data_IF_680049803898
#
_entry.id   IF_680049803898
#
_cell.length_a   1.000
_cell.length_b   1.000
_cell.length_c   1.000
_cell.angle_alpha   90.00
_cell.angle_beta   90.00
_cell.angle_gamma   90.00
#
_symmetry.space_group_name_H-M   'P 1'
#
loop_
_entity.id
_entity.type
_entity.pdbx_description
1 polymer ?
#
# COMPACT_ATOMS: atom_id res chain seq x y z
N UNK A 1 20.74 28.75 -70.16
CA UNK A 1 19.19 28.60 -69.32
C UNK A 1 18.79 27.40 -69.15
N UNK A 2 19.32 26.51 -68.57
CA UNK A 2 18.57 25.21 -68.30
C UNK A 2 18.81 24.75 -66.60
N UNK A 3 17.32 25.22 -66.13
CA UNK A 3 17.02 24.56 -64.96
C UNK A 3 16.30 23.19 -64.66
N UNK A 4 17.38 22.11 -64.33
CA UNK A 4 16.91 21.05 -63.59
C UNK A 4 16.24 20.95 -62.47
N UNK A 5 14.62 20.61 -62.55
CA UNK A 5 13.37 21.00 -61.50
C UNK A 5 13.79 19.81 -60.75
N UNK A 6 14.24 19.15 -59.45
CA UNK A 6 14.21 18.39 -58.58
C UNK A 6 12.87 18.42 -57.38
N UNK A 7 11.76 17.43 -58.24
CA UNK A 7 10.89 17.03 -57.22
C UNK A 7 10.81 16.58 -56.16
N UNK A 8 10.54 16.92 -54.80
CA UNK A 8 10.69 16.11 -53.68
C UNK A 8 9.49 15.54 -52.93
N UNK A 9 9.34 14.34 -53.19
CA UNK A 9 8.26 13.32 -52.48
C UNK A 9 8.14 13.85 -51.32
N UNK A 10 7.08 14.35 -50.48
CA UNK A 10 6.51 14.46 -49.43
C UNK A 10 5.59 13.22 -49.20
N UNK A 11 6.35 11.98 -48.34
CA UNK A 11 5.73 10.92 -47.70
C UNK A 11 4.67 11.61 -46.57
N UNK A 12 3.22 11.33 -46.77
CA UNK A 12 2.63 12.03 -45.31
C UNK A 12 2.27 11.01 -44.55
N UNK A 13 3.19 10.50 -43.44
CA UNK A 13 2.72 9.14 -42.67
C UNK A 13 1.59 9.85 -41.60
N UNK A 14 0.85 8.84 -41.53
CA UNK A 14 -0.33 9.17 -40.40
C UNK A 14 -0.55 8.47 -39.73
N UNK A 15 0.12 8.96 -38.61
CA UNK A 15 0.17 8.37 -37.48
C UNK A 15 -1.53 8.67 -36.54
N UNK A 16 -1.94 7.40 -36.49
CA UNK A 16 -3.44 7.48 -35.98
C UNK A 16 -3.24 7.66 -34.48
N UNK A 17 -4.49 8.65 -34.06
CA UNK A 17 -4.29 9.08 -32.27
C UNK A 17 -5.29 7.86 -32.18
N UNK A 18 -4.39 6.61 -31.53
CA UNK A 18 -5.12 5.88 -30.42
C UNK A 18 -5.35 6.58 -28.89
N UNK A 19 -6.59 6.93 -28.89
CA UNK A 19 -6.54 7.32 -27.27
C UNK A 19 -6.36 6.12 -26.27
N UNK A 20 -4.91 7.08 -25.96
CA UNK A 20 -4.59 6.22 -24.80
C UNK A 20 -5.20 6.25 -23.17
N UNK A 21 -6.47 5.61 -22.73
CA UNK A 21 -7.15 5.15 -21.20
C UNK A 21 -5.87 5.11 -20.25
N UNK A 22 -5.82 5.71 -19.25
CA UNK A 22 -5.03 5.34 -18.29
C UNK A 22 -5.14 5.82 -17.44
N UNK A 23 -5.53 4.94 -16.49
CA UNK A 23 -6.49 5.11 -14.95
C UNK A 23 -7.69 5.69 -15.32
N UNK A 24 -8.75 4.02 -15.12
CA UNK A 24 -10.47 4.55 -14.69
C UNK A 24 -11.03 4.85 -14.15
N UNK A 25 -11.52 5.76 -14.22
CA UNK A 25 -12.29 6.90 -13.31
C UNK A 25 -13.60 5.63 -13.21
N UNK A 26 -13.59 4.62 -11.60
CA UNK A 26 -14.70 4.32 -11.44
C UNK A 26 -14.98 5.17 -10.30
N UNK A 27 -16.35 5.28 -10.75
CA UNK A 27 -17.55 5.91 -9.43
C UNK A 27 -18.67 5.45 -10.05
N UNK A 28 -19.11 3.96 -9.14
CA UNK A 28 -20.54 3.70 -9.15
C UNK A 28 -20.90 2.38 -8.27
N UNK A 29 -21.51 2.64 -6.97
CA UNK A 29 -21.36 1.80 -5.90
C UNK A 29 -23.00 0.69 -6.23
N UNK A 30 -22.49 -0.66 -6.75
CA UNK A 30 -23.52 -1.85 -6.98
C UNK A 30 -23.98 -2.19 -5.50
N UNK A 31 -24.81 -2.52 -5.69
CA UNK A 31 -25.82 -2.83 -4.48
C UNK A 31 -25.46 -4.39 -3.91
N UNK A 32 -26.21 -4.31 -2.96
CA UNK A 32 -26.19 -5.52 -2.09
C UNK A 32 -27.08 -6.70 -2.65
N UNK A 33 -27.17 -7.95 -1.86
CA UNK A 33 -28.23 -8.35 -0.85
C UNK A 33 -28.08 -8.68 0.02
N UNK A 34 -29.15 -8.65 1.07
CA UNK A 34 -29.34 -9.27 2.30
C UNK A 34 -29.26 -10.64 2.45
N UNK A 35 -29.38 -11.55 3.88
CA UNK A 35 -29.54 -12.80 3.90
C UNK A 35 -28.83 -12.51 5.76
N UNK A 36 -30.14 -13.18 6.44
CA UNK A 36 -30.37 -13.08 7.66
C UNK A 36 -29.50 -14.00 8.48
N UNK A 37 -29.53 -14.21 10.25
CA UNK A 37 -28.57 -14.42 11.08
C UNK A 37 -29.43 -15.92 11.79
N UNK A 38 -28.18 -17.46 11.71
CA UNK A 38 -28.61 -18.57 13.16
C UNK A 38 -27.83 -18.37 13.83
N UNK A 39 -28.14 -18.22 15.09
CA UNK A 39 -27.68 -18.16 16.49
C UNK A 39 -28.08 -20.08 16.36
N UNK A 40 -27.02 -20.39 17.84
CA UNK A 40 -27.30 -21.62 18.67
C UNK A 40 -26.07 -22.77 18.62
N UNK A 41 -25.80 -23.03 19.91
CA UNK A 41 -25.99 -22.97 21.40
C UNK A 41 -24.66 -23.53 22.12
N UNK A 42 -23.97 -23.30 23.16
CA UNK A 42 -23.30 -23.69 24.11
C UNK A 42 -23.69 -25.20 24.42
N UNK A 43 -23.17 -25.78 24.45
CA UNK A 43 -23.14 -27.13 25.59
C UNK A 43 -21.36 -27.90 25.80
N UNK A 44 -20.76 -27.25 27.19
CA UNK A 44 -19.79 -27.98 27.64
C UNK A 44 -20.75 -29.26 28.72
N UNK A 45 -19.70 -30.05 28.83
CA UNK A 45 -19.78 -31.17 30.06
C UNK A 45 -18.10 -31.31 30.30
N UNK A 46 -18.03 -31.73 31.78
CA UNK A 46 -16.27 -32.08 32.18
C UNK A 46 -16.73 -33.57 32.78
N UNK A 47 -15.21 -33.97 32.73
CA UNK A 47 -15.08 -34.72 33.62
C UNK A 47 -15.83 -36.70 33.46
N UNK A 48 -14.91 -37.06 33.94
CA UNK A 48 -13.33 -37.50 34.71
C UNK A 48 -12.32 -38.36 34.52
N UNK A 49 -11.27 -38.16 35.61
CA UNK A 49 -10.26 -39.01 36.38
C UNK A 49 -10.18 -41.11 36.23
N UNK A 50 -9.78 -41.50 35.82
CA UNK A 50 -8.55 -42.52 36.90
C UNK A 50 -7.55 -43.62 35.40
N UNK A 51 -6.98 -43.40 36.32
CA UNK A 51 -5.33 -44.24 36.15
C UNK A 51 -5.24 -46.00 35.33
N UNK A 52 -3.92 -45.32 34.85
CA UNK A 52 -2.90 -46.28 35.50
C UNK A 52 -2.76 -48.18 34.72
N UNK A 53 -1.68 -48.59 34.35
CA UNK A 53 -0.47 -49.62 34.49
C UNK A 53 -0.61 -50.22 33.01
N UNK A 54 0.29 -49.98 32.64
CA UNK A 54 1.82 -50.88 33.04
C UNK A 54 1.61 -52.27 32.18
N UNK A 55 2.87 -52.08 30.94
CA UNK A 55 3.90 -53.26 30.46
C UNK A 55 4.63 -52.71 28.97
N UNK A 56 5.62 -53.44 29.22
CA UNK A 56 6.99 -53.46 28.82
C UNK A 56 7.77 -53.70 27.83
N UNK A 57 9.14 -52.31 27.44
CA UNK A 57 10.06 -52.72 26.89
C UNK A 57 10.76 -54.02 26.24
N UNK A 58 10.29 -54.25 25.20
CA UNK A 58 10.86 -54.69 24.32
C UNK A 58 11.93 -54.35 23.19
N UNK A 59 13.09 -54.81 22.46
CA UNK A 59 13.61 -53.69 22.06
C UNK A 59 13.60 -54.07 20.13
N UNK A 60 13.58 -53.06 19.61
CA UNK A 60 14.09 -53.14 18.37
C UNK A 60 14.86 -52.38 18.01
N UNK A 61 15.94 -52.66 16.71
CA UNK A 61 17.35 -52.45 16.36
C UNK A 61 17.62 -51.34 15.52
N UNK A 62 18.69 -50.67 15.77
CA UNK A 62 19.32 -49.08 15.35
C UNK A 62 18.58 -49.42 13.39
N UNK A 63 17.86 -48.31 12.81
CA UNK A 63 17.48 -47.99 12.00
C UNK A 63 18.40 -46.80 11.15
N UNK A 64 19.23 -47.45 10.22
CA UNK A 64 20.69 -47.23 9.32
C UNK A 64 19.89 -45.90 8.45
N UNK A 65 20.49 -45.13 8.36
CA UNK A 65 20.08 -43.52 7.97
C UNK A 65 19.60 -43.75 6.39
N UNK A 66 17.98 -43.51 6.25
CA UNK A 66 18.01 -43.39 5.13
C UNK A 66 18.44 -41.86 4.15
N UNK A 67 19.05 -41.71 3.31
CA UNK A 67 19.15 -40.09 2.80
C UNK A 67 18.52 -38.72 3.01
N UNK A 68 18.27 -37.73 3.28
CA UNK A 68 17.32 -36.71 3.44
C UNK A 68 16.78 -36.82 1.67
N UNK A 69 15.53 -36.79 1.94
CA UNK A 69 14.76 -36.13 1.08
C UNK A 69 15.04 -34.35 1.31
N UNK A 70 15.40 -33.88 0.11
CA UNK A 70 15.50 -32.57 -0.30
C UNK A 70 14.08 -32.24 -0.11
N UNK A 71 13.12 -30.88 0.35
CA UNK A 71 12.00 -30.56 -0.18
C UNK A 71 12.62 -30.13 -1.46
N UNK A 72 11.67 -30.84 -3.07
CA UNK A 72 11.48 -30.50 -3.84
C UNK A 72 11.74 -28.69 -4.12
N UNK A 73 13.07 -28.02 -4.15
CA UNK A 73 13.23 -26.89 -5.25
C UNK A 73 12.57 -26.47 -5.95
N UNK A 74 11.08 -25.73 -5.58
CA UNK A 74 10.47 -25.07 -6.63
C UNK A 74 11.27 -24.03 -7.79
N UNK A 75 11.62 -24.41 -8.97
CA UNK A 75 12.38 -23.89 -9.58
C UNK A 75 12.29 -22.08 -9.35
N UNK A 76 13.14 -21.28 -8.81
CA UNK A 76 13.70 -19.69 -9.10
C UNK A 76 12.85 -19.37 -10.14
N UNK A 77 11.64 -18.43 -10.27
CA UNK A 77 11.33 -18.34 -11.31
C UNK A 77 12.73 -16.45 -11.55
N UNK A 78 13.73 -16.75 -12.39
CA UNK A 78 13.97 -15.93 -13.11
C UNK A 78 13.86 -15.25 -13.72
N UNK A 79 13.30 -13.75 -14.20
CA UNK A 79 12.82 -13.09 -15.16
C UNK A 79 11.42 -13.54 -15.69
N UNK A 80 10.39 -13.63 -14.70
CA UNK A 80 9.33 -12.88 -15.07
C UNK A 80 9.21 -11.63 -15.49
N UNK A 81 8.82 -11.49 -16.57
CA UNK A 81 8.72 -10.03 -17.06
C UNK A 81 7.22 -9.34 -16.37
N UNK A 82 7.42 -8.16 -14.97
CA UNK A 82 6.63 -7.27 -15.03
C UNK A 82 5.49 -6.92 -15.27
N UNK A 83 4.07 -7.39 -15.60
CA UNK A 83 3.14 -7.30 -16.51
C UNK A 83 2.65 -5.35 -16.87
N UNK A 84 2.89 -5.70 -18.09
CA UNK A 84 3.45 -4.06 -19.06
C UNK A 84 2.32 -3.02 -18.30
N UNK A 85 1.50 -3.37 -17.38
CA UNK A 85 0.87 -2.17 -17.04
C UNK A 85 1.76 -1.64 -16.04
N UNK A 86 2.30 -1.80 -14.82
CA UNK A 86 3.16 -1.55 -14.08
C UNK A 86 4.12 -0.82 -14.10
N UNK A 87 4.36 -0.80 -15.66
CA UNK A 87 5.35 -0.14 -16.51
C UNK A 87 4.65 1.24 -17.10
N UNK A 88 3.45 1.81 -17.22
CA UNK A 88 3.41 2.67 -18.45
C UNK A 88 2.77 3.84 -17.47
N UNK A 89 2.72 3.31 -16.33
CA UNK A 89 2.66 5.18 -15.55
C UNK A 89 3.89 5.79 -14.54
N UNK A 90 4.96 5.03 -15.21
CA UNK A 90 5.85 5.55 -14.66
C UNK A 90 6.40 6.98 -15.25
N UNK A 91 6.82 7.99 -14.55
CA UNK A 91 7.27 9.26 -14.84
C UNK A 91 5.95 10.41 -14.92
N UNK A 92 4.82 10.13 -14.84
CA UNK A 92 3.61 10.72 -14.73
C UNK A 92 2.94 11.40 -13.79
N UNK A 93 3.66 11.06 -12.29
CA UNK A 93 3.59 11.86 -11.30
C UNK A 93 4.42 12.57 -11.05
N UNK A 94 4.32 13.64 -10.81
CA UNK A 94 5.73 14.37 -10.56
C UNK A 94 5.95 14.89 -8.70
N UNK A 95 6.98 15.07 -8.24
CA UNK A 95 6.94 15.10 -6.75
C UNK A 95 7.87 16.69 -6.77
N UNK A 96 7.33 17.27 -6.14
CA UNK A 96 7.74 18.86 -6.09
C UNK A 96 8.33 19.17 -4.46
N UNK A 97 9.19 19.89 -4.10
CA UNK A 97 9.91 20.18 -2.93
C UNK A 97 9.04 21.84 -2.88
N UNK A 98 8.25 21.86 -1.34
CA UNK A 98 7.12 22.96 -1.06
C UNK A 98 6.16 22.92 -1.43
N UNK A 99 5.11 23.50 -0.52
CA UNK A 99 4.22 23.36 -0.86
C UNK A 99 2.81 23.69 -1.83
N UNK A 100 1.76 23.06 -2.17
CA UNK A 100 1.34 23.40 -3.58
C UNK A 100 0.73 24.89 -3.67
N UNK A 101 0.90 25.65 -4.93
CA UNK A 101 0.90 26.82 -5.00
C UNK A 101 -0.27 27.03 -4.78
N UNK A 102 -1.61 26.37 -4.99
CA UNK A 102 -2.88 26.11 -4.85
C UNK A 102 -3.35 25.14 -3.83
N UNK A 103 -4.70 25.50 -2.86
CA UNK A 103 -4.95 24.36 -2.12
C UNK A 103 -5.25 23.39 -2.83
N UNK A 104 -5.26 21.88 -1.90
CA UNK A 104 -5.42 21.39 -2.18
C UNK A 104 -7.37 20.54 -1.96
N UNK A 105 -7.56 20.51 -3.01
CA UNK A 105 -8.98 19.96 -2.39
C UNK A 105 -9.12 18.75 -1.34
N UNK A 106 -9.90 18.76 -0.51
CA UNK A 106 -9.87 17.46 0.30
C UNK A 106 -10.57 16.43 -0.31
N UNK A 107 -9.44 15.30 -0.51
CA UNK A 107 -10.13 14.05 -1.21
C UNK A 107 -10.52 12.83 0.23
N UNK A 108 -11.32 12.13 0.29
CA UNK A 108 -11.88 11.02 1.10
C UNK A 108 -10.89 10.22 1.25
N UNK A 109 -10.26 9.69 2.17
CA UNK A 109 -9.28 8.86 2.21
C UNK A 109 -9.46 7.37 0.88
N UNK A 110 -8.71 6.56 0.84
CA UNK A 110 -8.82 5.88 -0.01
C UNK A 110 -9.15 6.33 -1.64
N UNK A 111 -9.46 7.41 -1.84
CA UNK A 111 -9.81 7.70 -3.24
C UNK A 111 -8.58 8.95 -3.43
N UNK A 112 -8.59 8.25 -5.53
CA UNK A 112 -7.47 9.21 -5.97
C UNK A 112 -7.85 10.60 -6.13
N UNK A 113 -6.71 11.17 -6.24
CA UNK A 113 -6.63 12.63 -6.48
C UNK A 113 -5.27 12.93 -6.74
N UNK A 114 -5.69 14.02 -8.00
CA UNK A 114 -4.64 14.63 -8.91
C UNK A 114 -3.50 15.39 -8.16
N UNK A 115 -3.71 15.84 -6.94
CA UNK A 115 -2.82 16.74 -6.54
C UNK A 115 -2.97 16.16 -4.85
N UNK A 116 -1.25 15.34 -4.03
CA UNK A 116 -1.58 14.83 -2.65
C UNK A 116 -0.53 15.53 -2.06
N UNK A 117 -0.17 15.91 -0.67
CA UNK A 117 0.62 16.39 -0.61
C UNK A 117 1.12 15.75 1.33
N UNK A 118 2.53 15.47 1.44
CA UNK A 118 2.74 15.04 2.46
C UNK A 118 3.76 16.36 3.28
N UNK A 119 3.25 16.31 4.66
CA UNK A 119 4.14 17.03 5.39
C UNK A 119 4.46 16.50 6.39
N UNK A 120 5.88 17.14 6.64
CA UNK A 120 6.29 16.87 8.20
C UNK A 120 5.26 17.61 9.26
N UNK A 121 4.71 17.11 10.28
CA UNK A 121 3.67 17.40 10.86
C UNK A 121 4.20 17.55 12.42
N UNK A 122 3.91 18.44 13.02
CA UNK A 122 3.14 17.88 14.38
C UNK A 122 4.29 17.09 15.16
N UNK A 123 4.68 16.70 16.32
CA UNK A 123 5.01 15.74 17.00
C UNK A 123 5.81 14.37 16.26
N UNK A 124 6.25 15.10 15.36
CA UNK A 124 7.31 14.18 14.04
C UNK A 124 6.75 12.46 14.01
N UNK A 125 5.23 13.22 13.12
CA UNK A 125 4.89 12.65 12.43
C UNK A 125 4.51 13.25 11.30
N UNK A 126 4.66 12.22 10.17
CA UNK A 126 4.28 12.90 8.89
C UNK A 126 2.35 12.69 8.64
N UNK A 127 1.66 13.94 7.97
CA UNK A 127 0.52 14.45 7.75
C UNK A 127 0.43 14.55 6.19
N UNK A 128 -1.30 14.47 6.00
CA UNK A 128 -1.74 15.48 4.66
C UNK A 128 -1.42 16.78 4.60
N UNK A 129 -2.66 17.71 3.51
CA UNK A 129 -2.48 19.00 3.44
C UNK A 129 -3.35 19.04 4.74
N UNK A 130 -3.70 17.96 5.14
CA UNK A 130 -5.43 18.94 6.40
C UNK A 130 -4.97 18.42 7.60
N UNK A 131 -3.91 18.09 8.10
CA UNK A 131 -2.82 17.28 9.15
C UNK A 131 -3.35 15.87 9.60
N UNK A 132 -3.98 15.15 8.87
CA UNK A 132 -4.55 13.74 8.78
C UNK A 132 -3.02 13.07 9.35
N UNK A 133 -2.82 12.50 10.04
CA UNK A 133 -2.04 11.20 10.41
C UNK A 133 -1.54 10.11 8.92
N UNK A 134 -0.40 10.25 8.78
CA UNK A 134 -0.09 9.17 7.97
C UNK A 134 0.36 7.65 8.51
N UNK A 135 0.44 6.78 8.45
CA UNK A 135 1.13 5.20 8.67
C UNK A 135 1.84 4.42 7.81
N UNK A 136 2.57 3.58 8.13
CA UNK A 136 3.05 2.71 7.23
C UNK A 136 2.52 1.43 7.88
N UNK A 137 3.09 0.31 7.18
CA UNK A 137 2.29 -0.86 7.88
C UNK A 137 3.91 -2.20 7.51
N UNK A 138 4.38 -2.65 8.60
CA UNK A 138 5.31 -3.52 8.73
C UNK A 138 4.64 -5.07 7.76
N UNK A 139 4.21 -5.51 7.50
CA UNK A 139 4.34 -6.37 6.79
C UNK A 139 3.91 -5.97 5.48
N UNK A 140 4.23 -4.74 4.82
CA UNK A 140 4.88 -4.38 3.80
C UNK A 140 6.31 -4.27 3.42
N UNK A 141 6.44 -4.48 2.25
CA UNK A 141 8.21 -4.43 1.82
C UNK A 141 8.47 -2.65 1.05
N UNK A 142 9.73 -2.17 1.81
CA UNK A 142 9.85 -1.10 1.02
C UNK A 142 11.08 -1.02 -0.06
N UNK A 143 11.90 -2.53 -0.29
CA UNK A 143 12.59 -2.38 -1.49
C UNK A 143 12.90 -4.21 -2.38
N UNK A 144 11.89 -4.38 -3.14
CA UNK A 144 10.93 -3.39 -3.65
C UNK A 144 10.22 -2.73 -2.66
N UNK A 145 8.85 -1.87 -3.11
CA UNK A 145 8.14 -1.10 -2.30
C UNK A 145 7.19 -2.19 -2.90
N UNK A 146 6.12 -2.56 -1.93
CA UNK A 146 5.00 -3.96 -2.19
C UNK A 146 3.82 -3.73 -1.15
N UNK A 147 2.88 -2.78 -1.47
CA UNK A 147 1.45 -3.14 -0.28
C UNK A 147 1.21 -4.62 -0.71
N UNK A 148 0.50 -4.77 1.15
CA UNK A 148 0.11 -5.81 1.20
C UNK A 148 -1.51 -5.93 1.95
N UNK A 149 -1.36 -4.86 2.18
CA UNK A 149 -3.56 -4.14 2.52
C UNK A 149 -4.02 -3.93 1.67
N UNK A 150 -5.01 -4.88 1.21
CA UNK A 150 -5.78 -4.72 0.31
C UNK A 150 -7.27 -5.39 1.08
N UNK A 151 -8.53 -4.79 0.36
CA UNK A 151 -9.45 -5.64 0.24
C UNK A 151 -10.28 -4.92 1.91
N UNK A 152 -10.64 -5.70 3.40
CA UNK A 152 -11.17 -5.43 4.09
C UNK A 152 -9.75 -4.61 5.51
N UNK A 153 -8.72 -5.14 4.71
CA UNK A 153 -7.67 -4.25 5.60
C UNK A 153 -7.49 -2.22 4.75
N UNK A 154 -7.90 -2.59 3.64
CA UNK A 154 -7.68 -1.14 2.78
C UNK A 154 -9.11 -0.29 3.58
N UNK A 155 -10.28 -1.17 3.80
CA UNK A 155 -11.36 -0.31 4.64
C UNK A 155 -10.86 0.59 6.12
N UNK A 156 -10.20 -0.25 6.52
CA UNK A 156 -9.36 0.08 8.08
C UNK A 156 -8.61 0.59 7.74
N UNK A 157 -7.30 0.85 7.06
CA UNK A 157 -6.52 1.32 6.52
C UNK A 157 -6.43 1.94 5.10
N UNK A 158 -7.00 3.20 4.55
CA UNK A 158 -7.19 3.20 3.26
C UNK A 158 -6.08 3.89 3.15
N UNK A 159 -5.57 3.61 1.78
CA UNK A 159 -4.15 3.93 1.04
C UNK A 159 -4.63 5.74 0.86
N UNK A 160 -3.43 6.44 0.71
CA UNK A 160 -2.89 7.86 0.18
C UNK A 160 -2.19 7.80 -1.56
N UNK A 161 -3.53 8.27 -2.09
CA UNK A 161 -3.52 7.69 -3.99
C UNK A 161 -3.73 9.10 -4.20
N UNK A 162 -2.88 8.78 -5.26
CA UNK A 162 -2.54 10.00 -6.30
C UNK A 162 -2.73 9.51 -7.91
N UNK A 163 -3.29 10.58 -8.72
CA UNK A 163 -3.79 9.78 -9.97
C UNK A 163 -2.54 10.26 -11.12
N UNK A 164 -2.32 9.32 -11.65
CA UNK A 164 -1.46 9.58 -12.74
C UNK A 164 -2.12 10.32 -14.22
N UNK A 165 -1.55 10.98 -14.52
CA UNK A 165 -0.94 12.02 -14.21
C UNK A 165 -1.36 12.86 -13.20
N UNK A 166 -0.35 13.27 -12.15
CA UNK A 166 -0.42 13.85 -11.04
C UNK A 166 0.40 14.21 -10.08
N UNK A 167 0.21 14.94 -8.91
CA UNK A 167 1.29 15.67 -8.46
C UNK A 167 1.34 15.50 -6.84
N UNK A 168 2.96 15.32 -6.01
CA UNK A 168 2.85 14.93 -4.76
C UNK A 168 3.77 16.07 -4.03
N UNK A 169 3.24 17.00 -3.39
CA UNK A 169 3.96 17.94 -2.90
C UNK A 169 4.36 17.69 -1.20
N UNK A 170 5.61 18.10 -1.14
CA UNK A 170 6.60 17.56 0.68
C UNK A 170 6.95 18.72 0.87
N UNK A 171 6.24 19.09 2.15
CA UNK A 171 6.85 19.64 3.55
C UNK A 171 7.62 19.28 4.18
N UNK A 172 8.81 19.76 4.67
CA UNK A 172 9.64 18.77 5.70
C UNK A 172 9.82 18.14 5.64
N UNK A 173 9.23 16.93 4.40
CA UNK A 173 9.99 15.84 3.80
C UNK A 173 10.54 15.72 3.12
N UNK A 174 11.99 14.96 2.62
CA UNK A 174 12.94 15.12 2.01
C UNK A 174 12.09 14.59 0.64
N UNK A 175 11.95 15.26 -0.84
CA UNK A 175 11.61 14.98 -1.60
C UNK A 175 12.00 13.31 -2.67
N UNK A 176 13.15 13.06 -2.24
CA UNK A 176 14.09 12.38 -2.87
C UNK A 176 13.36 10.91 -2.14
N UNK A 177 12.73 10.68 -0.68
CA UNK A 177 12.53 9.82 -0.49
C UNK A 177 10.84 9.39 -0.56
N UNK A 178 10.14 10.22 -0.93
CA UNK A 178 8.95 10.44 -1.22
C UNK A 178 9.14 9.94 -3.18
N UNK A 179 7.76 8.71 -3.48
CA UNK A 179 7.76 7.97 -4.28
C UNK A 179 6.31 7.53 -4.12
N UNK A 180 6.24 6.64 -5.27
CA UNK A 180 5.02 6.10 -5.35
C UNK A 180 4.43 4.86 -5.83
N UNK A 181 3.80 3.88 -5.68
CA UNK A 181 3.78 1.97 -6.30
C UNK A 181 2.47 1.80 -6.45
N UNK A 182 2.19 1.24 -8.13
CA UNK A 182 1.53 0.95 -8.47
C UNK A 182 0.61 -0.07 -8.04
N UNK A 183 -0.52 -0.14 -7.29
CA UNK A 183 -0.80 -1.08 -6.95
C UNK A 183 -2.01 -1.90 -7.76
N UNK A 184 -2.31 -3.59 -8.17
CA UNK A 184 -2.79 -4.84 -8.64
C UNK A 184 -3.79 -3.80 -9.18
N UNK A 185 -4.58 -2.84 -8.40
CA UNK A 185 -5.96 -2.24 -8.78
C UNK A 185 -5.47 -1.21 -10.05
N UNK A 186 -4.50 -0.58 -10.41
CA UNK A 186 -3.96 -0.26 -11.45
C UNK A 186 -3.86 1.31 -10.66
N UNK A 187 -4.21 1.87 -9.43
CA UNK A 187 -4.40 2.77 -8.91
C UNK A 187 -2.32 3.18 -7.84
N UNK A 188 -2.25 4.29 -8.27
CA UNK A 188 -0.96 4.85 -7.63
C UNK A 188 -0.64 5.78 -6.28
N UNK A 189 -0.29 4.45 -5.21
CA UNK A 189 -0.12 5.02 -3.30
C UNK A 189 1.06 5.40 -3.35
N UNK A 190 1.02 6.25 -2.56
CA UNK A 190 2.34 7.46 -2.30
C UNK A 190 2.73 6.35 -1.88
N UNK A 191 4.64 6.47 -1.36
CA UNK A 191 5.49 6.10 -0.50
C UNK A 191 6.36 7.04 -0.30
N UNK A 192 6.71 6.67 1.48
CA UNK A 192 7.76 7.68 1.82
C UNK A 192 8.91 6.34 2.25
N UNK A 193 10.03 6.51 2.04
CA UNK A 193 11.27 5.80 2.14
C UNK A 193 11.25 4.51 1.83
N UNK A 194 10.01 4.24 0.53
CA UNK A 194 9.90 3.26 0.04
C UNK A 194 8.48 1.89 0.69
N UNK A 195 8.17 2.46 1.44
CA UNK A 195 6.99 1.86 2.52
C UNK A 195 5.81 2.85 2.04
N UNK A 196 4.62 2.39 1.71
CA UNK A 196 3.71 2.23 0.95
C UNK A 196 2.41 3.26 2.16
N UNK A 197 2.15 4.20 1.80
CA UNK A 197 1.29 5.38 2.79
C UNK A 197 -0.14 5.07 2.96
N UNK A 198 -0.79 4.84 4.57
CA UNK A 198 -2.60 4.65 4.81
C UNK A 198 -2.34 6.23 5.61
N UNK A 199 -3.84 6.24 5.61
CA UNK A 199 -4.45 7.07 6.30
C UNK A 199 -5.24 5.61 7.60
N UNK A 200 -5.86 5.99 8.54
CA UNK A 200 -6.71 4.98 10.02
C UNK A 200 -7.92 5.72 9.71
N UNK A 201 -8.88 4.28 9.42
CA UNK A 201 -10.27 5.15 9.59
C UNK A 201 -10.95 5.35 11.01
N UNK A 202 -10.23 5.07 11.91
CA UNK A 202 -10.60 5.99 13.09
C UNK A 202 -10.09 6.98 13.78
N UNK A 203 -8.97 7.78 12.70
CA UNK A 203 -8.60 9.09 12.77
C UNK A 203 -9.68 10.35 12.42
N UNK A 204 -10.37 10.87 13.12
CA UNK A 204 -11.27 11.62 12.73
C UNK A 204 -10.80 13.49 12.12
N UNK A 205 -9.94 13.91 13.64
CA UNK A 205 -9.05 14.90 13.32
C UNK A 205 -7.71 15.11 12.60
N UNK A 206 -7.39 16.83 12.59
CA UNK A 206 -6.25 16.67 12.38
C UNK A 206 -5.33 16.82 13.87
N UNK A 207 -4.21 15.70 13.70
CA UNK A 207 -3.48 15.34 15.20
C UNK A 207 -3.73 14.20 15.74
N UNK A 208 -4.96 13.71 15.36
CA UNK A 208 -5.08 12.05 15.49
C UNK A 208 -4.16 11.37 15.20
N UNK A 209 -3.60 10.64 16.28
CA UNK A 209 -2.56 9.61 16.04
C UNK A 209 -2.93 7.94 16.61
N UNK A 210 -4.62 7.81 16.60
CA UNK A 210 -4.99 6.71 17.19
C UNK A 210 -3.73 5.45 16.20
N UNK A 211 -3.83 5.26 15.33
CA UNK A 211 -3.41 4.00 14.05
C UNK A 211 -1.83 3.69 14.75
N UNK A 212 -1.31 4.47 15.99
CA UNK A 212 -0.07 4.14 16.56
C UNK A 212 0.09 2.94 17.24
N UNK A 213 0.64 2.18 16.90
CA UNK A 213 1.02 0.96 17.51
C UNK A 213 -0.52 0.03 17.38
N UNK A 214 -1.38 0.23 16.58
CA UNK A 214 -2.54 -0.60 16.19
C UNK A 214 -1.65 -2.24 15.63
N UNK A 215 -2.13 -2.87 16.44
CA UNK A 215 -1.94 -4.82 15.77
C UNK A 215 -0.27 -5.15 16.46
N UNK A 216 0.65 -4.05 16.95
CA UNK A 216 2.04 -4.09 17.08
C UNK A 216 2.95 -4.01 15.54
N UNK A 217 1.66 -3.41 14.40
CA UNK A 217 2.36 -3.80 13.11
C UNK A 217 2.38 -2.45 12.27
N UNK A 218 1.53 -1.20 12.53
CA UNK A 218 0.73 -0.24 12.09
C UNK A 218 1.89 0.91 13.16
N UNK A 219 2.16 1.91 12.26
CA UNK A 219 3.13 3.45 12.99
C UNK A 219 2.95 4.17 11.95
N UNK A 220 2.90 5.74 12.92
CA UNK A 220 3.19 6.54 12.56
C UNK A 220 4.36 7.10 11.31
N UNK A 221 4.61 7.57 10.45
CA UNK A 221 5.08 7.95 9.63
C UNK A 221 6.23 9.02 10.61
N UNK A 222 7.58 9.01 10.69
CA UNK A 222 8.14 9.71 10.93
C UNK A 222 8.85 10.90 9.78
N UNK A 223 9.04 12.27 9.80
CA UNK A 223 9.88 13.35 8.47
C UNK A 223 10.89 12.16 7.99
N UNK A 224 11.40 11.09 7.96
CA UNK A 224 12.80 10.38 7.57
C UNK A 224 11.92 8.94 6.75
N UNK A 225 10.63 9.00 6.84
CA UNK A 225 9.85 7.81 6.31
C UNK A 225 10.18 6.85 7.31
N UNK A 226 11.16 6.64 8.30
CA UNK A 226 11.07 5.66 9.70
C UNK A 226 9.50 5.40 10.31
N UNK A 227 9.15 4.29 11.43
CA UNK A 227 8.36 4.55 12.58
C UNK A 227 8.76 5.75 13.17
N UNK A 228 7.74 6.42 13.73
CA UNK A 228 7.79 7.42 14.55
C UNK A 228 7.33 6.74 16.16
N UNK A 229 8.46 7.24 16.84
CA UNK A 229 8.16 6.71 18.55
C UNK A 229 7.63 7.68 19.64
N UNK A 230 6.29 8.34 18.58
CA UNK A 230 5.31 8.69 19.42
C UNK A 230 4.46 8.10 20.46
N UNK A 231 4.55 8.43 21.34
CA UNK A 231 3.41 7.53 21.97
C UNK A 231 2.00 8.03 21.44
N UNK A 232 1.03 6.65 21.84
CA UNK A 232 -0.51 6.69 21.29
C UNK A 232 -1.07 7.71 22.74
N UNK A 233 -0.68 8.86 22.52
CA UNK A 233 -1.68 9.64 23.81
C UNK A 233 -2.46 10.25 22.70
N UNK A 234 -3.77 9.53 22.70
CA UNK A 234 -4.75 9.67 22.12
C UNK A 234 -5.55 11.17 22.78
N UNK A 235 -5.56 12.06 21.33
CA UNK A 235 -6.25 13.89 21.20
C UNK A 235 -6.44 13.44 22.11
N UNK A 236 -6.27 14.32 23.41
CA UNK A 236 -7.23 14.58 24.62
C UNK A 236 -6.52 14.81 25.77
N UNK A 237 -5.52 15.73 25.63
CA UNK A 237 -5.15 16.52 27.11
C UNK A 237 -4.18 18.01 26.60
N UNK A 238 -5.24 18.89 26.69
CA UNK A 238 -5.00 19.64 26.25
C UNK A 238 -4.01 20.46 27.60
N UNK A 239 -3.07 20.98 26.88
CA UNK A 239 -2.77 22.46 28.21
C UNK A 239 -2.64 23.65 27.43
#
# INVERSE_FOLDING_TARGET
MNTRSTMLKIALVSAGLTALVACGNYNQPDAAPAAAPSTVVVTVPSAPEEQEADQPAEPEQPAAQEPAQQPAQQPQAANEPQPAALQRTMGQVKIFDGPAAAPIPPVPAGTSSPAVQVNAGENQVVTDSRGMTLYRFDEDSAKPSKPTCFGECAKKWPPLLVKSPGKIYTVGVDPKIVSYVERPDGTCQVTINGWPAYYFAKDQVPGDILGQGVGTTWFAFNPQGGKSDVANTGAGSGY
#
